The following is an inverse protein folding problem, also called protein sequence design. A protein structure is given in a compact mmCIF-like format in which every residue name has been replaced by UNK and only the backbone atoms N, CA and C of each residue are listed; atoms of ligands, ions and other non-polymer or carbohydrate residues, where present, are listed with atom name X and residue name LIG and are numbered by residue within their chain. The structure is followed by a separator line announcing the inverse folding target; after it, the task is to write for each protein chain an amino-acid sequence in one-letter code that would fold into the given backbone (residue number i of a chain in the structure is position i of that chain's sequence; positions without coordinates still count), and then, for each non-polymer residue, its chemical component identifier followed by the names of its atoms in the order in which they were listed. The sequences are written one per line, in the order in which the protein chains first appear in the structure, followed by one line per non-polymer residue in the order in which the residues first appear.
data_IF_133242500031
#
_entry.id   IF_133242500031
#
_cell.length_a   1.000
_cell.length_b   1.000
_cell.length_c   1.000
_cell.angle_alpha   90.00
_cell.angle_beta   90.00
_cell.angle_gamma   90.00
#
_symmetry.space_group_name_H-M   'P 1'
#
loop_
_entity.id
_entity.type
_entity.pdbx_description
1 polymer ?
#
# COMPACT_ATOMS: atom_id res chain seq x y z
N UNK A 1 -0.08 12.92 -20.17
CA UNK A 1 0.97 13.08 -19.54
C UNK A 1 0.82 14.44 -18.80
N UNK A 2 0.63 14.45 -17.22
CA UNK A 2 1.06 15.65 -16.54
C UNK A 2 2.66 15.95 -16.77
N UNK A 3 2.75 17.41 -17.27
CA UNK A 3 3.61 17.70 -18.20
C UNK A 3 4.95 17.62 -17.27
N UNK A 4 4.99 17.84 -15.48
CA UNK A 4 6.25 18.03 -15.21
C UNK A 4 6.44 17.22 -13.70
N UNK A 5 7.45 16.67 -13.24
CA UNK A 5 7.60 16.32 -11.53
C UNK A 5 6.99 17.65 -10.56
N UNK A 6 6.96 18.64 -11.15
CA UNK A 6 7.16 20.10 -10.32
C UNK A 6 5.83 19.96 -9.47
N UNK A 7 4.43 19.23 -10.14
CA UNK A 7 2.82 19.62 -9.36
C UNK A 7 2.85 18.84 -8.32
N UNK A 8 4.07 17.46 -8.29
CA UNK A 8 3.74 16.86 -6.72
C UNK A 8 4.31 17.21 -6.00
N UNK A 9 5.68 18.17 -6.22
CA UNK A 9 6.67 18.55 -5.18
C UNK A 9 5.89 19.81 -4.54
N UNK A 10 4.86 20.45 -5.39
CA UNK A 10 4.00 22.06 -4.65
C UNK A 10 3.03 20.80 -3.85
N UNK A 11 2.44 20.12 -3.98
CA UNK A 11 1.36 19.72 -3.24
C UNK A 11 2.13 19.03 -2.17
N UNK A 12 3.65 18.01 -1.64
CA UNK A 12 3.77 18.26 -0.43
C UNK A 12 5.04 18.36 0.38
N UNK A 13 5.13 19.73 -0.54
CA UNK A 13 5.95 21.36 -0.02
C UNK A 13 4.45 21.91 0.82
N UNK A 14 3.71 22.17 0.14
CA UNK A 14 2.16 22.55 1.13
C UNK A 14 1.67 21.86 2.08
N UNK A 15 2.18 20.49 2.34
CA UNK A 15 1.77 20.02 3.66
C UNK A 15 3.43 20.25 4.35
N UNK A 16 4.16 20.11 3.93
CA UNK A 16 5.13 20.17 4.93
C UNK A 16 5.66 21.77 5.49
N UNK A 17 4.52 22.78 4.42
CA UNK A 17 4.64 24.20 5.41
C UNK A 17 3.30 24.29 6.12
N UNK A 18 2.63 23.01 6.78
CA UNK A 18 1.25 23.21 7.60
C UNK A 18 2.02 23.36 9.16
N UNK A 19 2.84 24.22 9.71
CA UNK A 19 2.72 24.79 11.24
C UNK A 19 1.39 24.08 11.32
N UNK A 20 0.73 22.98 11.65
CA UNK A 20 -0.61 23.06 12.57
C UNK A 20 -0.31 22.99 13.93
N UNK A 21 -1.17 23.85 14.39
CA UNK A 21 -1.01 23.85 16.11
C UNK A 21 -1.76 22.83 16.72
N UNK A 22 -0.93 21.89 16.85
CA UNK A 22 -0.99 20.54 17.34
C UNK A 22 -1.07 21.08 18.81
N UNK A 23 -2.47 21.27 19.66
CA UNK A 23 -2.78 21.25 21.06
C UNK A 23 -2.69 19.69 21.53
N UNK A 24 -1.21 19.77 22.15
CA UNK A 24 -1.59 18.58 22.69
C UNK A 24 -2.20 18.25 24.17
N UNK A 25 -3.88 17.60 24.44
CA UNK A 25 -4.44 17.35 25.49
C UNK A 25 -4.29 15.69 25.48
N UNK A 26 -3.54 15.16 26.18
CA UNK A 26 -3.27 14.07 26.27
C UNK A 26 -4.66 13.41 27.33
N UNK A 27 -5.14 12.62 26.11
CA UNK A 27 -5.99 11.76 27.28
C UNK A 27 -6.06 10.43 26.58
N UNK A 28 -5.09 9.55 27.55
CA UNK A 28 -4.62 8.19 27.18
C UNK A 28 -6.12 7.53 28.20
N UNK A 29 -6.94 7.15 27.44
CA UNK A 29 -7.77 6.31 27.93
C UNK A 29 -7.91 5.38 27.40
N UNK A 30 -8.02 4.32 28.38
CA UNK A 30 -8.12 2.63 28.06
C UNK A 30 -9.36 2.67 27.77
N UNK A 31 -9.11 1.91 26.50
CA UNK A 31 -10.05 1.22 25.53
C UNK A 31 -10.63 0.04 26.03
N UNK A 32 -10.78 -0.44 27.28
CA UNK A 32 -11.36 -1.74 26.98
C UNK A 32 -12.69 -1.18 28.41
N UNK A 33 -12.78 -0.55 28.87
CA UNK A 33 -14.14 -0.29 29.49
C UNK A 33 -15.10 0.69 29.32
N UNK A 34 -15.28 1.43 28.20
CA UNK A 34 -15.93 2.09 27.76
C UNK A 34 -16.96 1.76 25.94
N UNK A 35 -18.01 1.83 26.32
CA UNK A 35 -18.88 1.75 24.86
C UNK A 35 -18.33 2.52 24.06
N UNK A 36 -17.54 3.02 23.53
CA UNK A 36 -17.11 3.89 22.56
C UNK A 36 -17.19 2.77 21.36
N UNK A 37 -17.88 3.12 19.91
CA UNK A 37 -17.79 2.32 18.97
C UNK A 37 -16.06 2.17 18.50
N UNK A 38 -16.43 1.01 17.59
CA UNK A 38 -15.09 0.55 17.08
C UNK A 38 -14.52 1.77 16.11
N UNK A 39 -12.96 2.15 16.37
CA UNK A 39 -12.36 3.13 15.78
C UNK A 39 -12.14 2.09 14.16
N UNK A 40 -12.59 3.20 13.06
CA UNK A 40 -12.21 2.77 11.86
C UNK A 40 -11.08 2.01 11.63
N UNK A 41 -10.08 2.97 11.89
CA UNK A 41 -8.23 2.58 11.79
C UNK A 41 -8.10 1.03 12.82
N UNK A 42 -8.66 1.09 13.94
CA UNK A 42 -8.59 -0.15 14.64
C UNK A 42 -9.46 -1.72 13.67
N UNK A 43 -10.22 -0.94 13.04
CA UNK A 43 -11.49 -2.42 12.18
C UNK A 43 -10.79 -2.37 11.03
N UNK A 44 -9.92 -1.53 10.46
CA UNK A 44 -9.89 -1.72 8.91
C UNK A 44 -8.57 -3.07 9.13
N UNK A 45 -7.87 -3.20 10.07
CA UNK A 45 -6.88 -3.83 10.46
C UNK A 45 -7.00 -5.53 10.84
N UNK A 46 -8.81 -5.87 11.01
CA UNK A 46 -9.25 -6.79 11.35
C UNK A 46 -9.21 -7.69 9.70
N UNK A 47 -10.19 -7.59 8.99
CA UNK A 47 -10.19 -7.89 7.39
C UNK A 47 -9.03 -8.38 7.16
N UNK A 48 -7.87 -7.26 6.80
CA UNK A 48 -6.67 -7.57 5.82
C UNK A 48 -6.10 -8.52 7.22
N UNK A 49 -5.84 -8.85 8.59
CA UNK A 49 -5.75 -9.78 9.26
C UNK A 49 -5.84 -10.99 8.84
N UNK A 50 -7.65 -11.15 8.85
CA UNK A 50 -8.37 -12.06 8.04
C UNK A 50 -8.60 -12.76 7.25
N UNK A 51 -8.16 -11.79 6.45
CA UNK A 51 -8.03 -12.51 4.77
C UNK A 51 -6.85 -14.01 4.89
N UNK A 52 -6.13 -13.57 5.83
CA UNK A 52 -5.01 -14.78 5.57
C UNK A 52 -5.22 -16.00 6.83
N UNK A 53 -6.35 -15.65 7.36
CA UNK A 53 -6.71 -16.78 8.77
C UNK A 53 -6.68 -18.34 7.73
N UNK A 54 -6.61 -18.55 7.02
CA UNK A 54 -7.17 -19.59 5.87
C UNK A 54 -5.55 -20.23 5.87
N UNK A 55 -4.30 -19.15 6.03
CA UNK A 55 -3.33 -19.35 5.65
C UNK A 55 -2.73 -19.00 4.59
N UNK A 56 -1.33 -18.60 4.19
CA UNK A 56 -1.05 -17.81 2.97
C UNK A 56 -1.71 -18.63 2.05
N UNK A 57 -1.39 -19.92 2.14
CA UNK A 57 -1.24 -21.03 0.68
C UNK A 57 -3.06 -20.53 -0.16
N UNK A 58 -4.12 -20.45 0.66
CA UNK A 58 -5.56 -19.64 0.61
C UNK A 58 -5.98 -19.03 -0.01
N UNK A 59 -5.01 -17.31 0.54
CA UNK A 59 -4.79 -16.16 -0.35
C UNK A 59 -4.89 -16.26 -1.64
N UNK A 60 -3.87 -16.57 -2.34
CA UNK A 60 -4.04 -16.16 -3.51
C UNK A 60 -5.30 -16.32 -4.36
N UNK A 61 -6.00 -17.92 -4.16
CA UNK A 61 -7.61 -18.41 -4.13
C UNK A 61 -8.48 -17.06 -3.95
N UNK A 62 -8.69 -17.06 -2.78
CA UNK A 62 -9.28 -16.01 -1.82
C UNK A 62 -9.09 -14.10 -2.98
N UNK A 63 -7.70 -14.50 -2.85
CA UNK A 63 -7.77 -12.61 -3.80
C UNK A 63 -8.79 -12.75 -5.26
N UNK A 64 -8.45 -13.78 -5.82
CA UNK A 64 -9.30 -13.90 -7.27
C UNK A 64 -10.44 -14.33 -6.93
N UNK A 65 -10.93 -14.92 -5.83
CA UNK A 65 -12.60 -14.63 -5.90
C UNK A 65 -12.63 -13.21 -5.79
N UNK A 66 -12.42 -12.54 -4.46
CA UNK A 66 -12.60 -11.09 -4.47
C UNK A 66 -12.62 -10.40 -5.29
N UNK A 67 -11.68 -10.79 -6.36
CA UNK A 67 -11.46 -9.62 -7.59
C UNK A 67 -12.76 -9.90 -8.52
N UNK A 68 -12.80 -11.44 -8.84
CA UNK A 68 -13.99 -11.33 -9.15
C UNK A 68 -15.38 -11.48 -9.18
N UNK A 69 -15.76 -11.44 -8.20
CA UNK A 69 -17.04 -10.72 -7.19
C UNK A 69 -16.98 -9.23 -7.51
N UNK A 70 -15.73 -8.60 -7.20
CA UNK A 70 -15.86 -7.27 -7.50
C UNK A 70 -15.71 -6.31 -8.83
N UNK A 71 -15.47 -7.01 -9.63
CA UNK A 71 -15.23 -6.83 -11.53
C UNK A 71 -16.94 -7.15 -11.73
N UNK A 72 -17.69 -7.94 -10.90
CA UNK A 72 -19.17 -7.99 -11.06
C UNK A 72 -20.15 -6.92 -10.12
N UNK A 73 -19.23 -6.16 -9.21
CA UNK A 73 -20.40 -5.82 -8.87
C UNK A 73 -20.73 -6.06 -7.10
N UNK A 74 -20.10 -7.47 -6.73
CA UNK A 74 -20.87 -7.82 -5.67
C UNK A 74 -20.02 -7.79 -4.76
N UNK A 75 -20.51 -7.73 -3.25
CA UNK A 75 -19.50 -7.97 -2.07
C UNK A 75 -19.99 -9.53 -1.16
N UNK A 76 -21.10 -10.04 -1.14
CA UNK A 76 -20.78 -11.07 -0.96
C UNK A 76 -19.78 -12.67 -2.14
N UNK A 77 -18.85 -12.58 -1.31
CA UNK A 77 -17.60 -13.82 -2.28
C UNK A 77 -18.01 -14.89 -1.47
N UNK A 78 -18.38 -15.99 -2.23
CA UNK A 78 -18.74 -17.03 -2.27
C UNK A 78 -17.21 -17.93 -2.64
N UNK A 79 -16.67 -18.87 -1.84
CA UNK A 79 -16.07 -20.00 -2.40
C UNK A 79 -16.05 -20.84 -3.26
N UNK A 80 -15.69 -19.88 -4.73
CA UNK A 80 -15.40 -20.54 -5.50
C UNK A 80 -15.08 -22.08 -6.22
N UNK A 81 -15.73 -23.16 -5.65
CA UNK A 81 -14.83 -24.44 -5.90
C UNK A 81 -14.23 -24.83 -7.23
N UNK A 82 -14.77 -23.81 -8.09
CA UNK A 82 -13.72 -23.98 -9.24
C UNK A 82 -12.43 -23.62 -9.53
N UNK A 83 -11.73 -22.57 -8.56
CA UNK A 83 -10.51 -22.35 -8.01
C UNK A 83 -9.44 -23.43 -7.61
N UNK A 84 -10.24 -24.62 -7.62
CA UNK A 84 -9.20 -26.15 -6.81
C UNK A 84 -8.33 -26.14 -7.85
N UNK A 85 -8.08 -25.89 -9.48
CA UNK A 85 -7.22 -25.87 -10.25
C UNK A 85 -6.56 -24.84 -10.14
N UNK A 86 -6.39 -23.91 -9.34
CA UNK A 86 -6.16 -22.52 -9.08
C UNK A 86 -4.44 -22.75 -7.25
N UNK A 87 -5.36 -23.75 -6.99
CA UNK A 87 -4.74 -24.42 -6.12
C UNK A 87 -2.95 -25.64 -6.20
N UNK A 88 -3.11 -25.36 -7.91
CA UNK A 88 -2.27 -26.29 -7.94
C UNK A 88 -0.87 -25.31 -7.97
N UNK A 89 0.14 -26.00 -7.32
CA UNK A 89 1.52 -25.51 -7.63
C UNK A 89 1.78 -24.38 -8.32
N UNK A 90 2.14 -24.70 -9.50
CA UNK A 90 2.51 -23.95 -10.85
C UNK A 90 1.48 -22.86 -11.17
N UNK A 91 0.13 -22.64 -10.32
CA UNK A 91 -0.56 -21.44 -10.71
C UNK A 91 -0.53 -20.52 -9.58
N UNK A 92 -0.44 -21.19 -8.03
CA UNK A 92 -0.38 -20.33 -7.16
C UNK A 92 1.17 -19.48 -7.21
N UNK A 93 2.06 -19.66 -8.04
CA UNK A 93 3.42 -19.25 -8.34
C UNK A 93 2.90 -18.08 -9.47
N UNK A 94 1.91 -17.88 -10.05
CA UNK A 94 1.94 -16.91 -11.15
C UNK A 94 0.99 -15.71 -10.50
N UNK A 95 0.38 -16.38 -9.25
CA UNK A 95 -0.50 -15.39 -8.88
C UNK A 95 0.37 -14.53 -7.99
N UNK A 96 0.83 -13.26 -7.76
CA UNK A 96 1.87 -12.49 -7.14
C UNK A 96 1.62 -12.02 -5.80
N UNK A 97 0.74 -13.21 -4.71
CA UNK A 97 -0.31 -13.17 -3.74
C UNK A 97 1.10 -12.27 -2.55
N UNK A 98 1.92 -12.47 -2.58
CA UNK A 98 3.49 -12.00 -1.78
C UNK A 98 3.59 -10.71 -2.13
N UNK A 99 2.58 -9.86 -3.23
CA UNK A 99 3.43 -9.09 -3.93
C UNK A 99 2.94 -7.69 -2.98
N UNK A 100 4.20 -6.98 -2.90
CA UNK A 100 3.56 -5.09 -2.48
C UNK A 100 2.25 -4.74 -2.76
N UNK A 101 1.91 -5.06 -4.30
CA UNK A 101 0.66 -4.58 -5.36
C UNK A 101 -0.68 -5.38 -4.30
N UNK A 102 -0.29 -6.46 -4.12
CA UNK A 102 -1.80 -6.92 -3.35
C UNK A 102 -1.92 -6.70 -2.10
N UNK A 103 -0.88 -6.27 -1.64
CA UNK A 103 -0.79 -6.07 0.26
C UNK A 103 -1.50 -4.30 0.30
N UNK A 104 -1.32 -3.25 -1.14
CA UNK A 104 -1.81 -2.50 -1.07
C UNK A 104 -3.11 -2.49 -1.50
N UNK A 105 -3.47 -3.19 -2.72
CA UNK A 105 -4.93 -3.43 -2.98
C UNK A 105 -5.96 -4.12 -2.25
N UNK A 106 -5.48 -5.27 -1.47
CA UNK A 106 -6.28 -5.46 -0.09
C UNK A 106 -6.93 -3.76 0.87
N UNK A 107 -5.93 -3.74 1.22
CA UNK A 107 -6.12 -2.67 2.47
C UNK A 107 -7.07 -1.67 1.28
N UNK A 108 -6.51 -1.31 -0.16
CA UNK A 108 -7.87 0.01 -0.68
C UNK A 108 -8.82 -0.46 -0.74
N UNK A 109 -9.14 -1.93 -1.13
CA UNK A 109 -10.19 -2.68 -1.47
C UNK A 109 -11.46 -2.72 -0.16
N UNK A 110 -10.24 -2.67 0.97
CA UNK A 110 -11.30 -2.64 2.15
C UNK A 110 -11.74 -1.63 2.66
N UNK A 111 -10.94 -0.45 2.33
CA UNK A 111 -11.41 1.07 2.65
C UNK A 111 -12.13 1.61 1.45
N UNK A 112 -12.77 1.24 0.77
CA UNK A 112 -13.22 1.57 -0.71
C UNK A 112 -14.52 1.66 -0.07
N UNK A 113 -15.32 2.69 -0.54
CA UNK A 113 -16.97 2.49 -0.52
C UNK A 113 -17.42 1.26 -0.99
N UNK A 114 -18.61 0.92 -0.79
CA UNK A 114 -19.12 -0.05 -1.39
C UNK A 114 -19.90 0.01 -2.76
N UNK A 115 -20.07 1.01 -3.53
CA UNK A 115 -19.96 1.13 -4.76
C UNK A 115 -19.35 -0.08 -5.47
N UNK A 116 -19.77 -0.32 -6.20
CA UNK A 116 -19.15 -0.89 -7.19
C UNK A 116 -17.90 0.08 -8.26
N UNK A 117 -18.28 0.95 -8.47
CA UNK A 117 -16.94 1.91 -9.13
C UNK A 117 -16.22 2.29 -8.16
N UNK A 118 -16.07 2.61 -7.34
CA UNK A 118 -15.37 2.66 -6.19
C UNK A 118 -14.41 1.98 -6.01
N UNK A 119 -14.87 0.66 -5.68
CA UNK A 119 -14.37 -0.69 -5.64
C UNK A 119 -13.17 -0.80 -6.54
N UNK A 120 -14.19 -0.69 -7.62
CA UNK A 120 -12.66 -1.32 -8.93
C UNK A 120 -12.00 0.33 -9.13
N UNK A 121 -12.47 1.33 -8.84
CA UNK A 121 -10.94 2.56 -9.17
C UNK A 121 -10.08 2.04 -7.57
N UNK A 122 -10.45 1.37 -6.62
CA UNK A 122 -9.68 1.15 -5.47
C UNK A 122 -8.70 -0.37 -5.58
N UNK A 123 -9.44 -1.29 -7.17
CA UNK A 123 -8.33 -2.48 -7.52
C UNK A 123 -7.74 -2.36 -8.41
N UNK A 124 -8.18 -1.00 -9.10
CA UNK A 124 -7.59 -0.22 -10.60
C UNK A 124 -6.60 0.53 -10.36
N UNK A 125 -6.29 1.03 -8.83
CA UNK A 125 -5.56 1.60 -8.48
C UNK A 125 -3.83 1.46 -8.92
N UNK A 126 -3.14 -0.16 -9.06
CA UNK A 126 -1.93 -0.49 -9.22
C UNK A 126 -1.93 -1.82 -10.47
N UNK A 127 -3.14 -1.82 -11.00
CA UNK A 127 -3.34 -2.52 -12.04
C UNK A 127 -2.99 -1.31 -13.28
N UNK A 128 -3.47 -0.56 -13.56
CA UNK A 128 -3.74 1.05 -13.94
C UNK A 128 -1.88 1.50 -14.03
N UNK A 129 -1.05 0.71 -15.01
CA UNK A 129 0.31 1.12 -14.92
C UNK A 129 0.30 2.59 -15.65
N UNK A 130 -0.77 3.50 -15.60
CA UNK A 130 -0.27 5.15 -16.36
C UNK A 130 -1.60 5.45 -16.53
N UNK A 131 -2.68 5.17 -15.67
CA UNK A 131 -4.08 6.19 -15.60
C UNK A 131 -3.68 7.40 -14.35
N UNK A 132 -3.52 8.64 -14.87
CA UNK A 132 -3.71 9.59 -14.26
C UNK A 132 -4.78 9.92 -13.47
N UNK A 133 -4.96 9.59 -12.09
CA UNK A 133 -5.48 9.58 -11.09
C UNK A 133 -4.44 10.83 -10.38
N UNK A 134 -6.04 12.53 -10.85
CA UNK A 134 -5.27 13.49 -10.11
C UNK A 134 -5.15 13.18 -8.61
N UNK A 135 -3.78 13.75 -7.99
CA UNK A 135 -3.68 13.51 -6.24
C UNK A 135 -4.43 14.38 -6.10
N UNK A 136 -5.93 14.15 -5.35
CA UNK A 136 -6.42 15.08 -4.67
C UNK A 136 -5.94 15.74 -3.67
N UNK A 137 -6.10 16.63 -2.96
CA UNK A 137 -5.32 16.97 -1.81
C UNK A 137 -6.19 16.02 -0.41
N UNK A 138 -4.95 15.62 -0.03
CA UNK A 138 -5.08 14.89 1.34
C UNK A 138 -5.82 15.92 2.53
N UNK A 139 -6.70 16.24 2.64
CA UNK A 139 -7.06 16.89 3.94
C UNK A 139 -7.15 15.92 5.13
N UNK A 140 -6.23 16.11 5.81
CA UNK A 140 -5.97 16.03 7.28
C UNK A 140 -6.91 17.30 7.74
N UNK A 141 -8.63 16.89 8.24
CA UNK A 141 -9.08 17.57 8.49
C UNK A 141 -9.56 17.91 10.17
N UNK A 142 -8.60 16.83 10.63
CA UNK A 142 -8.45 16.76 12.42
C UNK A 142 -9.90 16.27 12.72
N UNK A 143 -11.16 16.47 12.19
CA UNK A 143 -11.94 15.70 12.85
C UNK A 143 -12.21 14.17 13.52
N UNK A 144 -13.03 14.39 14.42
CA UNK A 144 -12.90 13.24 15.43
C UNK A 144 -13.60 12.46 14.79
N UNK A 145 -12.97 11.14 14.34
CA UNK A 145 -13.59 9.57 13.76
C UNK A 145 -13.52 9.84 12.29
N UNK A 146 -12.99 10.77 11.62
CA UNK A 146 -12.40 10.64 10.01
C UNK A 146 -11.02 9.53 9.55
N UNK A 147 -11.12 8.29 9.22
CA UNK A 147 -10.36 8.14 8.32
C UNK A 147 -9.74 8.13 7.11
N UNK A 148 -8.37 8.22 6.93
CA UNK A 148 -7.97 8.96 5.60
C UNK A 148 -7.24 7.44 5.10
N UNK A 149 -7.79 6.82 4.39
CA UNK A 149 -6.82 5.86 3.72
C UNK A 149 -6.11 6.52 2.30
N UNK A 150 -4.53 5.75 2.27
CA UNK A 150 -3.66 6.76 1.38
C UNK A 150 -2.65 5.24 0.60
N UNK A 151 -3.30 5.07 -0.43
CA UNK A 151 -2.38 4.27 -1.45
C UNK A 151 -1.32 4.68 -2.19
N UNK A 152 0.16 4.57 -1.79
CA UNK A 152 1.02 4.97 -2.35
C UNK A 152 1.66 4.35 -3.17
N UNK A 153 2.08 4.30 -4.67
CA UNK A 153 2.77 3.90 -5.74
C UNK A 153 4.22 4.80 -5.62
N UNK A 154 5.63 3.92 -5.38
CA UNK A 154 6.90 4.57 -5.92
C UNK A 154 6.99 3.57 -6.62
N UNK A 155 7.80 4.31 -7.98
CA UNK A 155 7.34 3.65 -9.10
C UNK A 155 8.79 4.15 -9.79
N UNK A 156 10.08 3.73 -10.30
CA UNK A 156 11.11 4.65 -11.23
C UNK A 156 10.60 4.86 -12.51
N UNK A 157 10.52 5.78 -13.25
CA UNK A 157 10.17 6.03 -14.39
C UNK A 157 10.75 5.59 -15.95
N UNK A 158 12.00 5.65 -15.18
CA UNK A 158 12.98 4.38 -16.18
C UNK A 158 12.53 3.22 -16.46
N UNK A 159 11.57 2.18 -15.78
CA UNK A 159 10.74 1.31 -15.52
C UNK A 159 10.17 1.41 -16.67
N UNK A 160 9.13 2.36 -16.99
CA UNK A 160 8.42 2.51 -17.57
C UNK A 160 8.60 2.81 -18.95
N UNK A 161 9.63 3.60 -19.51
CA UNK A 161 10.09 4.22 -20.56
C UNK A 161 10.70 2.65 -21.18
N UNK A 162 11.62 2.06 -20.18
CA UNK A 162 12.12 0.79 -20.64
C UNK A 162 11.10 -0.08 -21.17
N UNK A 163 10.38 -0.51 -20.50
CA UNK A 163 9.19 -1.47 -21.04
C UNK A 163 8.43 -1.09 -22.27
N UNK A 164 8.32 0.00 -22.47
CA UNK A 164 7.63 0.72 -23.82
C UNK A 164 8.18 0.71 -24.65
N UNK A 165 9.82 1.15 -24.82
CA UNK A 165 10.34 0.67 -25.56
C UNK A 165 11.06 -0.91 -26.21
N UNK A 166 10.55 -1.54 -25.11
CA UNK A 166 10.88 -3.06 -25.38
C UNK A 166 12.40 -3.47 -24.89
N UNK A 167 13.17 -2.45 -24.56
CA UNK A 167 14.49 -2.56 -24.27
C UNK A 167 14.82 -3.73 -23.66
N UNK A 168 15.63 -4.63 -24.18
CA UNK A 168 16.43 -5.92 -23.79
C UNK A 168 17.50 -5.50 -22.84
N UNK A 169 17.65 -4.24 -22.10
CA UNK A 169 18.77 -4.11 -21.18
C UNK A 169 18.20 -4.72 -20.16
N UNK A 170 17.94 -5.94 -19.90
CA UNK A 170 18.12 -6.90 -18.71
C UNK A 170 18.82 -6.76 -17.59
N UNK A 171 20.19 -6.05 -18.03
CA UNK A 171 21.43 -5.92 -17.06
C UNK A 171 21.31 -4.87 -15.77
N UNK A 172 19.95 -4.47 -15.34
CA UNK A 172 19.85 -3.21 -14.90
C UNK A 172 18.47 -3.74 -14.13
N UNK A 173 18.28 -3.46 -12.63
CA UNK A 173 17.22 -3.36 -12.60
C UNK A 173 16.17 -1.78 -12.24
N UNK A 174 14.68 -1.96 -12.19
CA UNK A 174 14.13 -1.19 -12.11
C UNK A 174 13.06 -1.21 -10.82
N UNK A 175 12.27 -0.55 -10.24
CA UNK A 175 12.09 -0.19 -8.76
C UNK A 175 10.32 0.41 -8.83
N UNK A 176 9.85 -0.55 -7.92
CA UNK A 176 8.47 0.13 -7.90
C UNK A 176 7.54 -0.58 -6.55
N UNK A 177 7.16 0.07 -6.02
CA UNK A 177 6.68 -0.27 -4.44
C UNK A 177 5.59 0.28 -4.25
N UNK A 178 4.37 -0.60 -3.56
CA UNK A 178 3.19 -0.16 -3.41
C UNK A 178 3.17 -0.53 -1.87
N UNK A 179 2.03 0.61 -1.24
CA UNK A 179 2.00 0.47 0.35
C UNK A 179 0.72 1.49 0.33
N UNK A 180 -0.10 0.68 1.78
CA UNK A 180 -1.25 1.91 2.53
C UNK A 180 -0.49 2.75 3.79
N UNK A 181 -0.99 3.90 4.14
CA UNK A 181 -1.02 4.77 4.86
C UNK A 181 -2.36 4.73 5.24
N UNK A 182 -3.08 3.75 6.35
CA UNK A 182 -4.35 4.47 6.88
C UNK A 182 -4.02 5.16 8.48
N UNK A 183 -4.89 6.49 8.24
CA UNK A 183 -4.50 7.85 8.80
C UNK A 183 -5.67 8.24 9.43
N UNK A 184 -5.81 8.18 11.24
CA UNK A 184 -6.49 9.13 12.12
C UNK A 184 -5.94 9.98 12.88
N UNK A 185 -7.07 10.52 13.72
CA UNK A 185 -6.12 11.51 15.18
C UNK A 185 -5.31 10.74 15.81
N UNK A 186 -5.35 9.72 16.38
CA UNK A 186 -4.87 8.33 17.88
C UNK A 186 -3.60 8.11 16.93
N UNK A 187 -3.12 8.60 15.23
CA UNK A 187 -1.91 7.71 14.84
C UNK A 187 -2.01 7.52 13.59
N UNK A 188 -1.42 6.20 12.88
CA UNK A 188 -1.40 6.04 11.74
C UNK A 188 -0.44 4.47 11.58
N UNK A 189 -1.49 3.62 10.73
CA UNK A 189 -1.14 2.42 10.13
C UNK A 189 -0.65 2.13 8.93
N UNK A 190 0.86 1.10 8.71
CA UNK A 190 0.93 1.03 7.56
C UNK A 190 0.87 -0.21 6.77
N UNK A 191 0.36 -0.23 5.96
CA UNK A 191 0.28 -1.73 5.28
C UNK A 191 1.51 -2.01 4.28
N UNK A 192 2.29 -3.07 4.33
CA UNK A 192 3.45 -2.76 3.43
C UNK A 192 3.50 -4.72 3.10
N UNK A 193 4.13 -4.92 2.04
CA UNK A 193 4.98 -6.08 1.49
C UNK A 193 5.99 -5.54 0.76
N UNK A 194 6.85 -6.81 0.51
CA UNK A 194 8.22 -6.35 -0.31
C UNK A 194 7.85 -7.35 -1.88
N UNK A 195 7.43 -8.46 -1.70
CA UNK A 195 7.58 -9.40 -2.51
C UNK A 195 8.23 -10.41 -2.30
N UNK A 196 8.73 -11.51 -3.41
CA UNK A 196 9.82 -12.45 -3.84
C UNK A 196 10.74 -12.57 -3.18
N UNK A 197 11.69 -11.19 -3.01
CA UNK A 197 12.55 -11.54 -1.86
C UNK A 197 12.93 -10.55 -0.79
N UNK A 198 11.82 -10.42 0.02
CA UNK A 198 11.47 -9.58 1.21
C UNK A 198 10.46 -10.41 1.91
N UNK A 199 9.43 -9.44 2.84
CA UNK A 199 8.67 -10.15 3.43
C UNK A 199 7.07 -10.29 3.12
N UNK A 200 6.33 -11.26 3.14
CA UNK A 200 5.43 -10.84 2.74
C UNK A 200 4.05 -10.17 3.86
N UNK A 201 3.08 -9.73 3.18
CA UNK A 201 2.43 -9.25 4.12
C UNK A 201 1.50 -9.81 5.22
N UNK A 202 1.51 -10.99 5.53
CA UNK A 202 0.92 -12.32 6.59
C UNK A 202 2.21 -12.18 7.29
N UNK A 203 3.65 -12.27 7.13
CA UNK A 203 4.64 -12.12 8.22
C UNK A 203 5.05 -10.71 8.71
N UNK A 204 4.31 -9.50 8.03
CA UNK A 204 4.97 -8.10 8.27
C UNK A 204 3.35 -7.67 9.47
N UNK A 205 2.14 -8.32 9.18
CA UNK A 205 1.31 -8.32 9.79
C UNK A 205 1.54 -9.31 11.47
N UNK A 206 2.08 -10.56 11.24
CA UNK A 206 2.10 -11.21 12.25
C UNK A 206 3.33 -10.95 13.18
N UNK A 207 4.97 -10.10 12.56
CA UNK A 207 5.43 -9.40 13.56
C UNK A 207 4.75 -7.94 14.18
N UNK A 208 3.41 -7.61 13.90
CA UNK A 208 2.95 -6.46 14.11
C UNK A 208 3.29 -5.04 13.27
N UNK A 209 3.88 -5.61 12.25
CA UNK A 209 4.06 -4.09 11.68
C UNK A 209 3.12 -3.37 10.98
N UNK A 210 1.63 -3.63 11.35
CA UNK A 210 0.47 -2.77 10.83
C UNK A 210 -0.30 -2.29 12.64
N UNK A 211 0.82 -2.26 13.70
CA UNK A 211 0.35 -1.66 14.54
C UNK A 211 0.22 -0.10 14.38
N UNK A 212 -0.39 0.68 15.09
CA UNK A 212 -0.99 1.89 15.43
C UNK A 212 0.71 2.57 15.88
N UNK A 213 0.92 3.73 15.17
CA UNK A 213 2.36 4.30 15.05
C UNK A 213 1.61 6.11 15.29
N UNK A 214 3.11 6.47 16.20
CA UNK A 214 2.92 7.81 17.07
C UNK A 214 2.60 9.12 15.76
N UNK A 215 2.38 10.57 15.95
CA UNK A 215 3.19 10.97 15.13
C UNK A 215 4.09 11.23 15.10
N UNK A 216 5.43 11.34 15.55
CA UNK A 216 6.91 11.34 15.67
C UNK A 216 7.18 10.21 14.58
N UNK A 217 6.41 9.13 14.97
CA UNK A 217 6.93 7.56 13.76
C UNK A 217 6.84 8.52 12.35
N UNK A 218 5.32 9.07 11.68
CA UNK A 218 5.26 9.91 10.88
C UNK A 218 6.04 10.69 10.54
N UNK A 219 6.54 11.52 11.07
CA UNK A 219 7.44 12.70 10.91
C UNK A 219 9.14 12.05 10.38
N UNK A 220 9.31 11.25 10.84
CA UNK A 220 10.42 10.05 11.02
C UNK A 220 10.45 9.66 9.86
N UNK A 221 9.27 8.46 9.51
CA UNK A 221 8.88 8.18 7.87
C UNK A 221 9.05 8.97 6.76
N UNK A 222 7.94 10.43 6.88
CA UNK A 222 8.63 11.62 6.09
C UNK A 222 9.46 11.71 5.55
N UNK A 223 10.03 12.20 6.67
CA UNK A 223 11.88 12.95 6.59
C UNK A 223 12.74 11.95 5.48
N UNK A 224 12.59 10.62 6.18
CA UNK A 224 13.18 9.21 5.00
C UNK A 224 12.52 8.95 3.64
N UNK A 225 11.47 8.80 3.49
CA UNK A 225 10.64 9.53 2.53
C UNK A 225 10.78 10.06 1.87
N UNK A 226 11.22 11.22 1.40
CA UNK A 226 11.90 12.83 0.79
C UNK A 226 12.98 12.58 0.47
N UNK A 227 13.70 11.67 0.95
CA UNK A 227 15.59 11.56 0.49
C UNK A 227 15.04 10.54 -0.41
N UNK A 228 13.62 9.45 -0.89
CA UNK A 228 13.91 8.32 -1.99
C UNK A 228 13.59 9.45 -2.69
N UNK A 229 12.62 9.84 -3.21
CA UNK A 229 11.89 10.85 -4.13
C UNK A 229 12.18 12.12 -4.76
N UNK A 230 12.95 12.74 -4.43
CA UNK A 230 13.50 14.18 -4.38
C UNK A 230 14.98 13.35 -5.58
N UNK A 231 15.44 12.73 -5.43
CA UNK A 231 16.63 12.60 -6.11
C UNK A 231 16.58 11.88 -7.40
N UNK A 232 17.40 12.37 -8.55
CA UNK A 232 17.44 11.95 -10.15
C UNK A 232 18.54 11.36 -10.24
N UNK A 233 19.36 10.58 -9.51
CA UNK A 233 20.77 10.30 -9.56
C UNK A 233 21.14 8.61 -9.42
N UNK A 234 22.53 8.45 -9.37
CA UNK A 234 22.45 6.78 -9.14
C UNK A 234 22.03 6.23 -7.81
N UNK A 235 21.86 5.33 -7.51
CA UNK A 235 21.03 5.09 -6.15
C UNK A 235 22.77 5.15 -5.22
N UNK A 236 22.90 5.80 -4.25
CA UNK A 236 23.50 6.18 -3.14
C UNK A 236 22.90 5.27 -2.06
N UNK A 237 23.92 5.43 -1.02
CA UNK A 237 24.28 4.52 -0.23
C UNK A 237 23.31 5.25 1.02
N UNK A 238 22.98 6.88 0.74
CA UNK A 238 21.91 7.42 1.26
C UNK A 238 20.44 7.02 1.08
N UNK A 239 20.10 7.34 0.00
CA UNK A 239 18.76 6.60 -0.59
C UNK A 239 18.17 4.91 0.04
N UNK A 240 19.62 4.06 -0.07
CA UNK A 240 19.36 2.96 0.67
C UNK A 240 19.44 2.78 1.65
N UNK A 241 19.54 3.50 2.35
CA UNK A 241 19.72 3.85 3.81
C UNK A 241 18.16 4.56 4.28
N UNK A 242 18.00 5.70 3.66
CA UNK A 242 16.36 6.23 3.65
C UNK A 242 15.50 5.08 3.60
N UNK A 243 15.95 4.01 2.61
CA UNK A 243 14.73 3.18 1.92
C UNK A 243 14.42 2.00 2.95
N UNK A 244 15.91 1.57 3.40
CA UNK A 244 15.39 0.77 4.46
C UNK A 244 15.11 0.80 5.70
N UNK A 245 14.85 2.24 5.88
CA UNK A 245 14.08 2.86 7.44
C UNK A 245 12.71 2.80 6.93
N UNK A 246 12.47 3.59 5.74
CA UNK A 246 10.81 3.37 5.25
C UNK A 246 10.55 1.76 5.01
N UNK A 247 10.92 0.92 4.76
CA UNK A 247 10.57 -0.14 4.32
C UNK A 247 11.34 -1.47 4.57
N UNK A 248 12.12 -1.68 5.52
CA UNK A 248 13.20 -2.83 6.11
C UNK A 248 13.48 -3.49 5.40
N UNK A 249 13.83 -3.12 4.46
CA UNK A 249 14.85 -3.92 3.01
C UNK A 249 15.95 -3.21 2.67
N UNK A 250 17.19 -4.14 2.76
CA UNK A 250 17.96 -3.17 2.24
C UNK A 250 18.89 -3.41 0.27
N UNK A 251 18.41 -2.60 0.18
CA UNK A 251 18.33 -2.88 -1.78
C UNK A 251 19.75 -3.13 -2.49
N UNK A 252 20.42 -2.45 -1.89
CA UNK A 252 22.00 -3.43 -1.86
C UNK A 252 21.82 -4.19 -1.65
N UNK A 253 21.29 -5.32 -0.75
CA UNK A 253 21.68 -6.82 -0.10
C UNK A 253 21.58 -7.28 -1.00
N UNK A 254 20.22 -6.95 -2.15
CA UNK A 254 19.60 -7.39 -3.14
C UNK A 254 20.05 -7.11 -4.56
N UNK A 255 20.32 -6.12 -5.10
CA UNK A 255 20.89 -5.68 -6.48
C UNK A 255 22.29 -5.74 -6.28
N UNK A 256 22.97 -5.53 -7.62
CA UNK A 256 24.26 -5.55 -7.37
C UNK A 256 24.58 -6.62 -8.53
N UNK A 257 26.29 -6.59 -8.57
CA UNK A 257 27.10 -7.50 -9.41
C UNK A 257 26.97 -8.62 -8.38
N UNK A 258 26.69 -10.13 -8.66
CA UNK A 258 27.05 -11.29 -8.11
C UNK A 258 25.68 -11.53 -7.39
N UNK A 259 24.73 -10.28 -7.24
CA UNK A 259 23.40 -10.48 -6.60
C UNK A 259 22.48 -11.06 -7.19
N UNK A 260 21.65 -11.48 -6.49
CA UNK A 260 19.92 -11.60 -6.66
C UNK A 260 18.96 -11.18 -7.83
N UNK A 261 19.41 -9.90 -7.69
CA UNK A 261 18.73 -8.79 -9.13
C UNK A 261 20.07 -8.05 -9.56
N UNK A 262 20.21 -7.70 -10.81
CA UNK A 262 20.88 -6.76 -11.79
C UNK A 262 21.02 -5.27 -10.54
N UNK A 263 21.92 -4.47 -11.08
CA UNK A 263 22.06 -3.33 -10.32
C UNK A 263 20.95 -2.68 -11.32
N UNK A 264 20.67 -1.50 -9.64
CA UNK A 264 20.12 -0.26 -10.08
C UNK A 264 20.03 0.04 -11.38
N UNK A 265 19.05 0.42 -12.28
CA UNK A 265 18.64 1.68 -13.23
C UNK A 265 19.80 2.66 -12.88
N UNK A 266 20.61 3.68 -13.78
CA UNK A 266 20.84 4.77 -13.99
C UNK A 266 20.15 5.40 -14.92
N UNK A 267 19.97 6.75 -14.70
CA UNK A 267 19.58 7.57 -13.25
C UNK A 267 18.12 7.02 -12.79
N UNK A 268 18.40 7.24 -11.28
CA UNK A 268 16.98 6.22 -10.63
C UNK A 268 15.66 7.75 -11.11
N UNK A 269 14.73 7.77 -11.46
CA UNK A 269 13.90 8.39 -11.72
C UNK A 269 12.52 8.34 -10.68
N UNK A 270 12.47 8.80 -9.60
CA UNK A 270 11.62 7.99 -8.44
C UNK A 270 9.97 9.01 -8.83
N UNK A 271 9.28 8.46 -9.22
CA UNK A 271 7.88 9.45 -9.15
C UNK A 271 6.57 8.06 -8.11
N UNK A 272 6.43 9.42 -7.53
CA UNK A 272 5.19 8.66 -6.24
C UNK A 272 3.83 9.32 -6.65
N UNK A 273 2.74 8.18 -6.79
CA UNK A 273 1.30 8.19 -7.32
C UNK A 273 1.13 7.99 -6.06
N UNK A 274 -0.53 8.95 -5.60
CA UNK A 274 -0.98 8.66 -4.54
C UNK A 274 -2.85 8.38 -4.75
N UNK A 275 -3.21 7.59 -4.09
CA UNK A 275 -4.52 7.41 -4.19
C UNK A 275 -5.11 7.39 -2.93
N UNK A 276 -6.26 8.48 -2.60
CA UNK A 276 -7.04 8.80 -1.41
C UNK A 276 -8.26 8.45 -1.45
N UNK A 277 -8.68 7.86 -0.10
CA UNK A 277 -9.88 7.43 0.25
C UNK A 277 -10.29 8.15 1.15
N UNK A 278 -11.02 9.47 1.50
CA UNK A 278 -11.49 9.83 2.66
C UNK A 278 -12.80 9.82 3.00
N UNK A 279 -12.57 9.53 4.67
CA UNK A 279 -13.87 9.47 5.44
C UNK A 279 -14.12 8.09 5.61
N UNK A 280 -13.13 6.98 5.29
CA UNK A 280 -13.54 5.58 5.92
C UNK A 280 -14.20 5.14 6.64
N UNK A 281 -15.97 4.57 6.92
CA UNK A 281 -16.24 4.31 7.52
C UNK A 281 -16.56 2.64 8.09
N UNK A 282 -17.18 2.36 9.06
CA UNK A 282 -17.48 1.10 9.16
C UNK A 282 -18.31 0.12 8.09
N UNK A 283 -19.24 0.73 7.71
CA UNK A 283 -19.80 -0.02 5.78
C UNK A 283 -18.94 0.08 4.81
N UNK A 284 -17.72 0.94 5.09
CA UNK A 284 -16.61 0.22 3.85
C UNK A 284 -16.22 -0.83 4.28
N UNK A 285 -15.75 -0.92 5.70
CA UNK A 285 -14.73 -2.15 6.03
C UNK A 285 -15.36 -3.44 6.27
N UNK A 286 -16.09 -3.27 6.62
CA UNK A 286 -17.63 -4.48 6.91
C UNK A 286 -18.32 -4.87 5.54
N UNK A 287 -18.22 -4.11 4.48
CA UNK A 287 -18.92 -4.79 3.17
C UNK A 287 -18.75 -6.06 2.39
N UNK A 288 -17.63 -6.66 2.79
CA UNK A 288 -17.62 -8.16 2.22
C UNK A 288 -18.11 -9.36 3.02
N UNK A 289 -19.23 -10.03 2.57
CA UNK A 289 -19.11 -10.93 3.18
C UNK A 289 -18.21 -12.14 2.87
N UNK A 290 -18.28 -12.98 3.58
CA UNK A 290 -17.36 -14.67 2.86
C UNK A 290 -18.08 -15.46 3.13
N UNK A 291 -18.83 -16.62 2.07
CA UNK A 291 -19.09 -17.96 2.31
C UNK A 291 -18.40 -18.95 1.88
N UNK A 292 -18.57 -20.07 2.79
CA UNK A 292 -17.51 -21.52 2.59
C UNK A 292 -15.99 -21.19 2.85
N UNK A 293 -15.69 -20.42 3.49
CA UNK A 293 -14.22 -19.74 3.92
C UNK A 293 -13.83 -20.09 5.41
N UNK A 294 -15.07 -20.60 5.85
CA UNK A 294 -15.05 -21.00 7.44
C UNK A 294 -13.79 -22.21 7.52
#
# INVERSE_FOLDING_TARGET
MPSTPNETNQILEKHTALNLPFRDEATQVDSKSSGLLPKPLEELDKPVKGFFGDGPDAAPVKFESLRNYMMEGQTRIQRDGQFSYLMQPPYARLLPWNSCKLAATLALVFSSPPEPESTLEALGFLSRSLAVCTSQKAAIDGKVGKVTVLGVNLVDVEMLERGEKMSRDMNYSSFAHSFVIAIAREGFRFYQSWGEHGYRLDEYLRRGGSRLRSWEDAKAFLKMFQKLYRFQENWTDDMNMAYKHCFEVDIKSICGRGKLQPPIVRPYRPWVRIFEINDVKMENIEKFTWEGWD
#
